data_IF_923031696657
#
_entry.id   IF_923031696657
#
_cell.length_a   1.000
_cell.length_b   1.000
_cell.length_c   1.000
_cell.angle_alpha   90.00
_cell.angle_beta   90.00
_cell.angle_gamma   90.00
#
_symmetry.space_group_name_H-M   'P 1'
#
loop_
_entity.id
_entity.type
_entity.pdbx_description
1 polymer ?
#
# COMPACT_ATOMS: atom_id res chain seq x y z
N UNK A 1 1.06 4.23 -20.61
CA UNK A 1 0.34 4.26 -18.91
C UNK A 1 1.64 2.99 -18.76
N UNK A 2 1.76 3.14 -17.55
CA UNK A 2 3.00 2.26 -17.34
C UNK A 2 1.82 1.74 -15.84
N UNK A 3 2.22 0.33 -16.06
CA UNK A 3 1.13 -1.03 -15.58
C UNK A 3 1.71 -0.37 -13.86
N UNK A 4 3.10 -0.08 -13.68
CA UNK A 4 3.41 0.30 -12.25
C UNK A 4 2.25 1.31 -11.61
N UNK A 5 2.35 2.05 -12.37
CA UNK A 5 1.78 3.50 -11.66
C UNK A 5 0.11 2.88 -11.64
N UNK A 6 -0.70 2.84 -12.47
CA UNK A 6 -1.80 2.41 -12.24
C UNK A 6 -1.71 1.33 -10.66
N UNK A 7 -1.18 0.35 -11.20
CA UNK A 7 -0.98 -1.02 -9.77
C UNK A 7 -0.53 -0.34 -8.26
N UNK A 8 0.23 0.65 -8.02
CA UNK A 8 0.57 1.49 -6.93
C UNK A 8 -0.66 2.48 -6.39
N UNK A 9 -1.21 3.37 -7.73
CA UNK A 9 -2.47 3.81 -7.12
C UNK A 9 -3.62 2.73 -6.44
N UNK A 10 -3.53 1.71 -7.04
CA UNK A 10 -5.16 0.40 -6.80
C UNK A 10 -4.46 -0.10 -5.19
N UNK A 11 -2.80 -0.47 -4.80
CA UNK A 11 -2.30 -0.49 -3.51
C UNK A 11 -3.30 0.44 -2.50
N UNK A 12 -2.83 1.49 -3.25
CA UNK A 12 -2.91 2.77 -1.83
C UNK A 12 -4.30 2.95 -1.87
N UNK A 13 -5.12 2.88 -2.66
CA UNK A 13 -6.59 3.07 -2.54
C UNK A 13 -7.03 2.29 -1.53
N UNK A 14 -6.60 1.09 -2.15
CA UNK A 14 -7.63 -0.35 -0.84
C UNK A 14 -7.02 -0.33 0.54
N UNK A 15 -5.57 0.43 0.89
CA UNK A 15 -4.57 0.35 2.13
C UNK A 15 -6.15 1.65 2.42
N UNK A 16 -5.75 2.80 2.10
CA UNK A 16 -6.41 4.12 2.50
C UNK A 16 -8.20 3.84 2.83
N UNK A 17 -8.73 3.02 1.58
CA UNK A 17 -10.12 2.34 1.95
C UNK A 17 -10.37 1.58 3.51
N UNK A 18 -9.56 0.44 3.64
CA UNK A 18 -9.61 -0.40 4.92
C UNK A 18 -9.10 0.96 6.16
N UNK A 19 -8.71 1.50 5.80
CA UNK A 19 -7.53 3.13 7.32
C UNK A 19 -9.26 3.27 7.27
N UNK A 20 -9.87 3.98 6.60
CA UNK A 20 -10.78 5.09 6.63
C UNK A 20 -12.19 4.51 6.77
N UNK A 21 -12.58 3.58 6.08
CA UNK A 21 -14.05 3.01 5.82
C UNK A 21 -13.98 1.55 6.82
N UNK A 22 -13.41 1.07 7.05
CA UNK A 22 -13.80 -0.28 7.32
C UNK A 22 -12.80 -0.31 8.94
N UNK A 23 -11.82 0.66 9.00
CA UNK A 23 -11.61 0.88 10.21
C UNK A 23 -10.42 -0.14 11.16
N UNK A 24 -9.99 -0.77 9.47
CA UNK A 24 -8.69 -2.24 10.08
C UNK A 24 -7.60 -1.47 10.92
N UNK A 25 -6.28 -1.73 11.68
CA UNK A 25 -5.40 -1.18 12.06
C UNK A 25 -4.55 -1.15 10.80
N UNK A 26 -3.53 -0.09 10.72
CA UNK A 26 -2.70 0.03 9.78
C UNK A 26 -1.60 -1.30 9.61
N UNK A 27 -1.66 -2.01 10.59
CA UNK A 27 -0.81 -3.61 10.21
C UNK A 27 -2.26 -4.84 9.53
N UNK A 28 -3.14 -4.65 10.01
CA UNK A 28 -3.94 -5.54 9.61
C UNK A 28 -3.87 -5.34 7.95
N UNK A 29 -4.09 -3.36 7.69
CA UNK A 29 -5.05 -3.36 6.76
C UNK A 29 -3.76 -3.56 5.19
N UNK A 30 -2.21 -3.31 5.65
CA UNK A 30 -0.87 -3.47 4.70
C UNK A 30 -0.98 -5.01 4.19
N UNK A 31 -1.42 -5.93 5.40
CA UNK A 31 -1.29 -7.66 5.22
C UNK A 31 -2.29 -7.76 4.79
N UNK A 32 -3.71 -7.28 4.28
CA UNK A 32 -4.54 -7.33 3.34
C UNK A 32 -4.17 -7.33 1.89
N UNK A 33 -3.53 -5.98 1.60
CA UNK A 33 -3.02 -5.34 0.88
C UNK A 33 -1.94 -6.04 -0.02
N UNK A 34 -0.88 -6.86 0.50
CA UNK A 34 0.22 -7.45 0.40
C UNK A 34 -0.26 -8.91 -0.38
N UNK A 35 -1.10 -9.25 0.44
CA UNK A 35 -1.91 -10.71 -0.19
C UNK A 35 -2.71 -10.30 -1.26
N UNK A 36 -3.63 -9.48 -1.67
CA UNK A 36 -4.18 -9.06 -2.82
C UNK A 36 -2.75 -8.63 -3.91
N UNK A 37 -2.07 -7.92 -3.59
CA UNK A 37 -1.19 -7.63 -4.65
C UNK A 37 -0.23 -9.01 -4.60
N UNK A 38 0.08 -9.74 -4.37
CA UNK A 38 0.55 -11.27 -4.14
C UNK A 38 0.30 -12.13 -5.65
N UNK A 39 -1.09 -12.09 -4.96
CA UNK A 39 -2.18 -12.69 -6.05
C UNK A 39 -1.75 -12.43 -7.69
N UNK A 40 -1.99 -10.58 -7.62
CA UNK A 40 -2.14 -10.49 -8.94
C UNK A 40 -0.76 -10.17 -9.93
N UNK A 41 0.27 -10.61 -8.96
CA UNK A 41 1.61 -10.32 -9.56
C UNK A 41 1.53 -11.76 -10.03
N UNK A 42 1.29 -12.84 -9.32
CA UNK A 42 1.43 -14.35 -9.54
C UNK A 42 0.52 -14.13 -11.08
N UNK A 43 -0.54 -14.04 -11.71
CA UNK A 43 -1.74 -13.77 -12.82
C UNK A 43 -0.69 -13.18 -13.38
N UNK A 44 -0.08 -12.06 -13.31
CA UNK A 44 0.94 -11.26 -14.26
C UNK A 44 2.23 -11.83 -14.39
N UNK A 45 2.89 -12.78 -13.84
CA UNK A 45 4.11 -13.45 -13.66
C UNK A 45 5.05 -12.38 -13.36
N UNK A 46 4.77 -11.29 -12.77
CA UNK A 46 5.99 -10.68 -12.47
C UNK A 46 6.71 -11.31 -11.38
N UNK A 47 8.05 -11.73 -11.76
CA UNK A 47 8.55 -11.88 -10.29
C UNK A 47 8.83 -11.24 -9.06
N UNK A 48 7.71 -11.50 -7.87
CA UNK A 48 7.93 -11.17 -6.38
C UNK A 48 9.23 -11.12 -5.78
N UNK A 49 9.71 -9.44 -5.14
CA UNK A 49 10.58 -9.93 -4.36
C UNK A 49 10.20 -10.10 -2.93
N UNK A 50 10.88 -10.88 -1.71
CA UNK A 50 9.97 -11.40 -0.47
C UNK A 50 8.91 -10.81 -0.15
N UNK A 51 7.43 -10.84 0.34
CA UNK A 51 7.05 -10.76 1.08
C UNK A 51 6.91 -9.35 2.05
N UNK A 52 7.43 -9.93 3.37
CA UNK A 52 8.02 -8.85 4.52
C UNK A 52 8.67 -7.47 4.19
N UNK A 53 9.34 -7.35 2.33
CA UNK A 53 9.92 -5.95 2.05
C UNK A 53 9.30 -5.54 1.65
N UNK A 54 8.02 -6.00 0.74
CA UNK A 54 6.85 -5.12 0.31
C UNK A 54 6.38 -5.02 1.38
N UNK A 55 5.59 -5.30 2.75
CA UNK A 55 5.05 -5.16 3.77
C UNK A 55 5.90 -3.63 4.78
N UNK A 56 6.96 -3.94 4.74
CA UNK A 56 7.65 -3.01 5.06
C UNK A 56 7.46 -1.84 4.53
N UNK A 57 7.74 -1.72 2.98
CA UNK A 57 8.11 -0.70 2.47
C UNK A 57 6.67 0.48 1.74
N UNK A 58 5.75 -0.54 2.63
CA UNK A 58 4.42 -0.23 2.17
C UNK A 58 3.81 0.64 3.53
N UNK A 59 4.42 0.17 4.70
CA UNK A 59 4.35 0.70 6.20
C UNK A 59 5.24 2.17 6.16
N UNK A 60 6.33 2.18 5.28
CA UNK A 60 7.23 3.57 5.62
C UNK A 60 6.69 4.24 4.50
N UNK A 61 5.83 3.79 3.34
CA UNK A 61 5.61 5.01 2.44
C UNK A 61 4.03 5.96 2.93
N UNK A 62 3.43 4.74 3.87
CA UNK A 62 2.28 5.42 4.81
C UNK A 62 2.32 6.35 5.75
N UNK A 63 3.57 5.90 6.41
CA UNK A 63 4.01 6.86 7.12
C UNK A 63 4.54 7.57 6.82
N UNK A 64 5.40 7.71 5.60
CA UNK A 64 6.16 9.27 4.97
C UNK A 64 5.31 10.03 4.48
N UNK A 65 3.84 9.48 3.94
CA UNK A 65 2.75 10.22 3.65
C UNK A 65 2.25 10.36 4.71
N UNK A 66 2.23 10.33 5.99
CA UNK A 66 1.55 10.87 7.43
C UNK A 66 2.33 11.86 7.54
N UNK A 67 3.40 12.07 7.97
CA UNK A 67 4.30 12.89 8.25
C UNK A 67 4.18 14.53 7.06
N UNK A 68 4.26 14.03 5.41
CA UNK A 68 3.77 15.34 4.86
C UNK A 68 2.59 15.49 5.32
N UNK A 69 1.45 15.15 5.11
CA UNK A 69 0.44 15.65 5.31
C UNK A 69 0.80 16.81 6.74
N UNK A 70 0.97 16.23 7.98
CA UNK A 70 1.21 16.50 9.21
C UNK A 70 1.95 17.87 8.83
N UNK A 71 2.84 17.96 7.74
CA UNK A 71 3.28 19.52 7.50
C UNK A 71 2.98 20.38 6.84
N UNK A 72 1.82 19.72 5.87
CA UNK A 72 1.24 20.55 5.09
C UNK A 72 0.12 21.17 5.59
N UNK A 73 -0.34 20.95 6.69
CA UNK A 73 -1.36 21.80 7.60
C UNK A 73 -0.89 22.26 8.21
N UNK A 74 0.64 22.89 8.53
CA UNK A 74 1.02 24.07 8.77
C UNK A 74 1.06 25.15 8.50
N UNK A 75 1.17 25.35 7.47
CA UNK A 75 0.64 26.74 6.51
C UNK A 75 -0.50 27.11 6.41
#
# INVERSE_FOLDING_TARGET
MDYASLFISFVLSVLFYNIRQVKLTLSESVNLVTLDFFIIWEKARIPTRALPNCVKKLIDLYHAWRELQKNCKKI
#
